data_IF_827204674861
#
_entry.id   IF_827204674861
#
_cell.length_a   1.000
_cell.length_b   1.000
_cell.length_c   1.000
_cell.angle_alpha   90.00
_cell.angle_beta   90.00
_cell.angle_gamma   90.00
#
_symmetry.space_group_name_H-M   'P 1'
#
loop_
_entity.id
_entity.type
_entity.pdbx_description
1 polymer ?
#
# COMPACT_ATOMS: atom_id res chain seq x y z
N UNK A 1 2.65 -33.61 -4.90
CA UNK A 1 2.35 -32.60 -3.92
C UNK A 1 1.38 -31.57 -4.35
N UNK A 2 0.40 -31.09 -3.30
CA UNK A 2 -0.94 -30.28 -2.92
C UNK A 2 0.02 -29.28 -3.00
N UNK A 3 0.15 -28.29 -3.77
CA UNK A 3 0.99 -27.18 -4.49
C UNK A 3 0.16 -26.08 -3.78
N UNK A 4 -0.51 -26.00 -2.65
CA UNK A 4 -1.06 -25.04 -2.11
C UNK A 4 -0.85 -23.84 -2.23
N UNK A 5 -0.49 -23.11 -3.62
CA UNK A 5 0.15 -21.56 -3.71
C UNK A 5 -1.33 -20.90 -3.29
N UNK A 6 -0.93 -19.64 -2.95
CA UNK A 6 -2.18 -18.85 -2.64
C UNK A 6 -2.56 -18.24 -4.03
N UNK A 7 -4.20 -18.02 -4.23
CA UNK A 7 -4.54 -17.50 -5.42
C UNK A 7 -4.60 -16.09 -5.63
N UNK A 8 -3.95 -15.31 -6.13
CA UNK A 8 -3.39 -14.08 -6.22
C UNK A 8 -4.25 -13.10 -7.33
N UNK A 9 -4.42 -12.05 -6.25
CA UNK A 9 -5.20 -10.99 -7.19
C UNK A 9 -4.17 -10.15 -7.64
N UNK A 10 -3.69 -10.00 -9.00
CA UNK A 10 -3.37 -8.80 -9.45
C UNK A 10 -3.53 -7.27 -9.72
N UNK A 11 -3.58 -6.34 -8.50
CA UNK A 11 -4.20 -5.00 -8.45
C UNK A 11 -3.39 -3.78 -8.81
N UNK A 12 -4.00 -3.48 -10.01
CA UNK A 12 -3.32 -2.31 -10.47
C UNK A 12 -3.65 -0.66 -9.20
N UNK A 13 -4.29 -0.62 -8.19
CA UNK A 13 -4.67 0.48 -7.43
C UNK A 13 -5.33 1.52 -8.31
N UNK A 14 -6.14 3.00 -7.84
CA UNK A 14 -6.55 3.17 -8.32
C UNK A 14 -5.63 4.47 -8.95
N UNK A 15 -4.11 4.46 -8.16
CA UNK A 15 -3.16 5.11 -8.61
C UNK A 15 -2.32 4.58 -9.17
N UNK A 16 -2.90 3.71 -10.39
CA UNK A 16 -1.47 3.52 -11.03
C UNK A 16 -0.88 3.98 -12.16
N UNK A 17 -1.22 5.25 -12.14
CA UNK A 17 -0.71 6.23 -13.34
C UNK A 17 0.61 6.61 -12.55
N UNK A 18 0.77 6.65 -11.53
CA UNK A 18 1.72 7.02 -10.41
C UNK A 18 3.08 6.04 -10.37
N UNK A 19 3.00 4.82 -10.62
CA UNK A 19 4.15 3.54 -11.00
C UNK A 19 4.75 3.81 -11.98
N UNK A 20 6.32 4.24 -11.52
CA UNK A 20 7.17 4.29 -12.65
C UNK A 20 7.31 3.16 -13.63
N UNK A 21 8.29 3.19 -14.36
CA UNK A 21 8.57 2.19 -14.98
C UNK A 21 9.38 0.85 -14.05
N UNK A 22 10.26 1.48 -13.36
CA UNK A 22 10.70 0.16 -12.52
C UNK A 22 9.72 -0.78 -11.98
N UNK A 23 8.87 -0.25 -10.80
CA UNK A 23 7.60 -0.28 -10.33
C UNK A 23 6.69 -1.64 -11.42
N UNK A 24 6.57 -0.68 -12.23
CA UNK A 24 5.59 -1.73 -13.48
C UNK A 24 6.66 -2.98 -14.05
N UNK A 25 7.87 -2.87 -13.97
CA UNK A 25 8.22 -4.14 -14.69
C UNK A 25 8.46 -4.93 -13.27
N UNK A 26 8.54 -4.67 -11.92
CA UNK A 26 8.62 -5.57 -11.03
C UNK A 26 7.49 -5.95 -10.38
N UNK A 27 6.42 -5.51 -10.70
CA UNK A 27 4.82 -6.51 -10.40
C UNK A 27 4.90 -7.64 -11.94
N UNK A 28 5.17 -6.87 -13.35
CA UNK A 28 5.37 -7.88 -14.49
C UNK A 28 5.93 -8.82 -14.38
N UNK A 29 7.57 -8.70 -13.53
CA UNK A 29 8.40 -10.00 -13.35
C UNK A 29 7.72 -10.88 -12.45
N UNK A 30 7.10 -10.26 -11.00
CA UNK A 30 6.45 -11.24 -10.16
C UNK A 30 5.44 -11.98 -10.89
N UNK A 31 4.38 -11.24 -11.84
CA UNK A 31 3.33 -12.19 -12.10
C UNK A 31 3.79 -12.97 -13.05
N UNK A 32 4.96 -12.66 -14.05
CA UNK A 32 5.99 -14.03 -14.79
C UNK A 32 6.15 -14.85 -14.25
N UNK A 33 7.11 -15.01 -13.56
CA UNK A 33 7.68 -15.89 -12.49
C UNK A 33 6.62 -16.51 -11.54
N UNK A 34 6.23 -16.35 -11.22
CA UNK A 34 5.04 -17.28 -10.49
C UNK A 34 3.88 -18.08 -10.61
N UNK A 35 3.16 -17.18 -12.32
CA UNK A 35 2.35 -17.80 -13.29
C UNK A 35 3.36 -19.11 -13.93
N UNK A 36 4.34 -18.88 -14.27
CA UNK A 36 5.66 -19.86 -14.47
C UNK A 36 5.72 -21.30 -14.23
N UNK A 37 5.95 -21.05 -12.68
CA UNK A 37 5.44 -21.92 -11.87
C UNK A 37 4.55 -22.38 -11.07
N UNK A 38 3.27 -21.93 -11.61
CA UNK A 38 2.09 -22.57 -11.68
C UNK A 38 0.55 -22.03 -10.00
N UNK A 39 1.51 -20.56 -9.95
CA UNK A 39 0.53 -19.62 -9.22
C UNK A 39 -0.95 -19.17 -10.24
N UNK A 40 -2.09 -19.31 -8.86
CA UNK A 40 -2.74 -18.65 -10.14
C UNK A 40 -3.09 -17.28 -9.61
N UNK A 41 -3.00 -16.77 -10.74
CA UNK A 41 -2.98 -14.91 -11.14
C UNK A 41 -4.19 -14.85 -11.55
N UNK A 42 -5.37 -13.42 -10.91
CA UNK A 42 -6.25 -12.93 -11.25
C UNK A 42 -6.23 -11.63 -11.58
N UNK A 43 -6.64 -11.17 -12.60
CA UNK A 43 -6.90 -9.57 -12.42
C UNK A 43 -8.11 -9.18 -11.76
N UNK A 44 -7.71 -8.14 -10.96
CA UNK A 44 -8.80 -7.85 -9.52
C UNK A 44 -8.59 -6.13 -10.02
N UNK A 45 -9.77 -5.89 -10.10
CA UNK A 45 -10.48 -4.37 -10.17
C UNK A 45 -10.75 -3.44 -9.13
N UNK A 46 -10.43 -2.79 -8.53
CA UNK A 46 -10.97 -2.07 -7.31
C UNK A 46 -12.29 -1.24 -7.90
N UNK A 47 -13.48 -1.13 -7.09
CA UNK A 47 -14.67 -0.04 -7.63
C UNK A 47 -14.12 1.16 -7.44
N UNK A 48 -14.20 1.91 -8.55
CA UNK A 48 -14.32 3.19 -8.18
C UNK A 48 -14.23 4.33 -7.49
N UNK A 49 -15.01 4.02 -6.30
CA UNK A 49 -15.28 4.29 -5.49
C UNK A 49 -14.07 4.54 -4.33
N UNK A 50 -12.95 3.42 -4.89
CA UNK A 50 -11.54 3.69 -3.80
C UNK A 50 -10.92 4.03 -4.11
N UNK A 51 -10.96 5.22 -4.90
CA UNK A 51 -9.99 6.70 -5.13
C UNK A 51 -10.32 7.58 -4.53
N UNK A 52 -11.60 7.56 -3.57
CA UNK A 52 -11.82 8.42 -2.23
C UNK A 52 -10.95 8.19 -1.14
N UNK A 53 -10.39 7.15 -1.25
CA UNK A 53 -9.64 6.81 0.21
C UNK A 53 -8.63 7.50 0.16
N UNK A 54 -8.00 7.85 -0.52
CA UNK A 54 -6.55 8.86 -0.35
C UNK A 54 -6.54 10.21 0.44
N UNK A 55 -8.28 10.92 -0.10
CA UNK A 55 -8.44 11.88 0.89
C UNK A 55 -8.80 11.85 2.47
N UNK A 56 -9.60 10.47 2.68
CA UNK A 56 -10.22 10.20 3.52
C UNK A 56 -9.10 10.14 4.31
N UNK A 57 -8.08 8.98 4.10
CA UNK A 57 -6.56 8.95 4.76
C UNK A 57 -6.09 10.50 5.38
N UNK A 58 -5.98 11.05 4.31
CA UNK A 58 -5.37 12.53 5.03
C UNK A 58 -5.97 13.11 5.46
N UNK A 59 -7.39 13.01 5.44
CA UNK A 59 -8.54 13.99 6.93
C UNK A 59 -8.28 13.18 8.00
N UNK A 60 -7.75 11.74 8.13
CA UNK A 60 -8.06 10.86 9.39
C UNK A 60 -6.72 11.34 10.10
N UNK A 61 -5.43 11.12 9.05
CA UNK A 61 -3.58 11.28 9.43
C UNK A 61 -3.70 12.51 9.83
N UNK A 62 -4.01 13.59 9.36
CA UNK A 62 -4.12 15.13 9.41
C UNK A 62 -4.73 15.64 10.85
N UNK A 63 -6.04 15.35 11.34
CA UNK A 63 -6.40 15.19 12.73
C UNK A 63 -6.39 14.09 13.52
N UNK A 64 -5.78 13.26 13.61
CA UNK A 64 -4.98 12.23 14.72
C UNK A 64 -3.66 13.09 14.66
N UNK A 65 -2.69 13.56 13.26
CA UNK A 65 -1.21 13.81 13.96
C UNK A 65 -1.44 15.10 14.49
N UNK A 66 -2.42 15.65 14.43
CA UNK A 66 -2.45 17.65 15.37
C UNK A 66 -2.85 17.12 16.67
N UNK A 67 -3.84 16.21 16.76
CA UNK A 67 -3.78 15.94 18.36
C UNK A 67 -2.36 15.76 19.21
N UNK A 68 -2.01 14.45 18.28
CA UNK A 68 -0.34 13.95 19.11
C UNK A 68 0.69 15.16 18.71
N UNK A 69 0.24 15.89 18.18
CA UNK A 69 1.46 16.59 18.28
C UNK A 69 1.14 18.62 18.71
N UNK A 70 0.12 18.61 19.35
CA UNK A 70 -0.64 19.41 19.76
C UNK A 70 0.40 20.13 20.65
N UNK A 71 0.93 20.23 21.55
CA UNK A 71 2.61 20.47 22.30
C UNK A 71 3.36 20.91 21.30
N UNK A 72 4.16 20.33 20.81
CA UNK A 72 5.09 20.77 19.61
C UNK A 72 4.32 21.91 18.74
N UNK A 73 3.12 21.83 18.10
CA UNK A 73 2.18 22.71 17.57
C UNK A 73 2.64 24.12 18.09
N UNK A 74 2.06 24.06 19.42
CA UNK A 74 1.89 24.90 20.24
C UNK A 74 2.98 25.83 20.85
N UNK A 75 4.38 24.96 21.37
CA UNK A 75 5.43 25.58 21.82
C UNK A 75 7.08 25.59 20.87
N UNK A 76 6.84 24.83 20.34
CA UNK A 76 7.97 24.28 19.08
C UNK A 76 7.77 24.35 17.82
N UNK A 77 6.96 24.81 16.95
CA UNK A 77 6.37 25.43 16.08
C UNK A 77 7.95 25.46 15.04
N UNK A 78 8.51 26.59 15.67
CA UNK A 78 9.87 27.03 14.89
C UNK A 78 10.89 25.30 14.49
N UNK A 79 10.80 24.46 15.03
CA UNK A 79 11.44 22.89 15.21
C UNK A 79 11.03 22.29 13.89
N UNK A 80 9.70 22.42 13.60
CA UNK A 80 8.99 21.55 13.05
C UNK A 80 9.30 21.80 11.51
N UNK A 81 9.53 21.27 10.69
CA UNK A 81 10.21 21.25 8.83
C UNK A 81 8.99 21.72 7.95
N UNK A 82 8.89 22.74 7.26
CA UNK A 82 7.94 23.19 6.29
C UNK A 82 6.91 22.33 6.26
N UNK A 83 7.35 21.06 5.84
CA UNK A 83 6.27 20.39 4.76
C UNK A 83 5.66 19.69 6.38
N UNK A 84 5.96 19.56 7.32
CA UNK A 84 5.09 19.08 8.36
C UNK A 84 4.19 20.15 9.03
N UNK A 85 4.75 21.26 9.06
CA UNK A 85 3.48 22.50 8.94
C UNK A 85 2.43 22.83 8.53
N UNK A 86 2.92 22.49 6.94
CA UNK A 86 1.64 22.33 6.03
C UNK A 86 0.56 21.77 5.87
N UNK A 87 0.80 20.72 6.50
CA UNK A 87 -0.59 19.95 7.11
C UNK A 87 -1.39 20.54 8.28
N UNK A 88 -1.11 20.94 8.70
CA UNK A 88 -1.90 21.66 9.78
C UNK A 88 -2.22 23.48 9.53
N UNK A 89 -2.14 23.93 8.20
CA UNK A 89 -2.45 24.94 7.80
C UNK A 89 -3.86 25.21 7.82
N UNK A 90 -4.61 24.26 7.52
CA UNK A 90 -6.36 24.13 7.18
C UNK A 90 -6.64 22.84 8.83
N UNK A 91 -7.76 23.42 9.32
CA UNK A 91 -7.99 22.51 10.69
C UNK A 91 -8.69 21.74 9.88
N UNK A 92 -8.70 20.44 10.50
CA UNK A 92 -10.03 19.58 9.90
C UNK A 92 -11.06 19.18 10.99
N UNK A 93 -11.99 19.45 10.77
CA UNK A 93 -13.27 19.38 11.48
C UNK A 93 -13.69 18.29 12.18
N UNK A 94 -14.01 17.92 13.63
CA UNK A 94 -14.13 16.29 13.83
C UNK A 94 -15.20 15.85 13.13
N UNK A 95 -16.11 16.77 12.33
CA UNK A 95 -17.23 15.85 11.62
C UNK A 95 -16.29 15.21 10.41
N UNK A 96 -15.72 16.06 9.70
CA UNK A 96 -15.23 15.24 8.63
C UNK A 96 -14.06 13.90 9.49
N UNK A 97 -13.64 14.23 9.92
CA UNK A 97 -13.03 13.15 10.49
C UNK A 97 -13.88 12.15 10.74
N UNK A 98 -14.58 12.23 11.41
CA UNK A 98 -15.72 10.92 11.93
C UNK A 98 -16.69 10.77 10.42
N UNK A 99 -16.74 11.11 9.13
CA UNK A 99 -17.33 10.62 7.82
C UNK A 99 -16.07 9.94 7.32
N UNK A 100 -14.70 10.71 7.66
CA UNK A 100 -13.76 9.43 7.05
C UNK A 100 -13.35 8.26 7.90
N UNK A 101 -13.47 8.06 9.58
CA UNK A 101 -14.12 6.95 9.57
C UNK A 101 -15.23 6.24 9.76
N UNK A 102 -16.04 6.68 9.53
CA UNK A 102 -17.46 5.63 8.81
C UNK A 102 -17.01 4.64 7.39
N UNK A 103 -16.35 5.68 6.57
CA UNK A 103 -15.83 5.30 4.74
C UNK A 103 -14.81 4.16 5.41
N UNK A 104 -13.89 4.45 6.35
CA UNK A 104 -12.71 3.18 6.70
C UNK A 104 -13.78 1.80 6.79
N UNK A 105 -14.46 2.14 7.43
CA UNK A 105 -15.00 0.88 7.92
C UNK A 105 -16.11 0.33 6.62
N UNK A 106 -16.83 1.30 6.05
CA UNK A 106 -17.69 0.78 4.93
C UNK A 106 -16.74 0.05 3.85
N UNK A 107 -16.11 0.61 3.80
CA UNK A 107 -14.37 0.15 2.53
C UNK A 107 -13.73 -1.59 3.15
N UNK A 108 -13.69 -1.21 4.29
CA UNK A 108 -13.15 -2.08 4.81
C UNK A 108 -13.75 -3.64 4.39
N UNK A 109 -15.05 -3.48 4.94
CA UNK A 109 -16.38 -4.59 4.39
C UNK A 109 -16.03 -4.97 2.90
N UNK A 110 -16.24 -3.99 2.12
CA UNK A 110 -16.05 -3.97 0.78
C UNK A 110 -14.49 -4.66 0.42
N UNK A 111 -13.51 -4.83 1.06
CA UNK A 111 -12.41 -5.43 0.18
C UNK A 111 -13.01 -6.75 0.93
N UNK A 112 -13.84 -7.54 1.80
CA UNK A 112 -13.66 -8.79 1.69
C UNK A 112 -14.58 -9.72 0.40
N UNK A 113 -15.19 -9.01 0.02
CA UNK A 113 -15.73 -9.58 -1.43
C UNK A 113 -14.30 -9.46 -2.62
N UNK A 114 -13.80 -8.50 -2.55
CA UNK A 114 -12.29 -8.93 -3.20
C UNK A 114 -11.63 -10.03 -2.84
N UNK A 115 -11.72 -10.18 -1.40
CA UNK A 115 -10.29 -11.47 -1.11
C UNK A 115 -11.88 -12.68 -1.08
N UNK A 116 -12.94 -12.29 -1.58
CA UNK A 116 -14.13 -13.51 -1.80
C UNK A 116 -13.24 -14.54 -2.83
N UNK A 117 -12.62 -13.82 -4.25
CA UNK A 117 -11.91 -13.93 -4.94
C UNK A 117 -10.64 -14.53 -5.19
N UNK A 118 -9.69 -13.85 -4.08
CA UNK A 118 -8.34 -14.01 -4.38
C UNK A 118 -7.85 -14.57 -2.66
N UNK A 119 -6.06 -15.08 -2.10
CA UNK A 119 -6.27 -14.85 -1.14
C UNK A 119 -5.26 -13.72 -0.27
N UNK A 120 -4.63 -13.51 -1.36
CA UNK A 120 -3.46 -11.73 -1.52
C UNK A 120 -3.85 -11.70 -2.71
N UNK A 121 -3.53 -9.80 -2.06
CA UNK A 121 -3.47 -9.22 -4.03
C UNK A 121 -1.86 -8.49 -3.93
N UNK A 122 -1.72 -8.51 -4.84
CA UNK A 122 -0.64 -8.04 -5.55
C UNK A 122 0.04 -6.69 -6.34
N UNK A 123 0.22 -5.90 -5.50
CA UNK A 123 0.35 -4.06 -6.17
C UNK A 123 1.66 -3.70 -5.88
N UNK A 124 1.52 -2.20 -6.68
CA UNK A 124 2.89 -1.46 -6.30
C UNK A 124 2.73 -1.32 -4.81
N UNK A 125 4.31 -1.52 -4.60
CA UNK A 125 4.52 -0.90 -3.09
C UNK A 125 5.18 0.59 -2.95
N UNK A 126 5.82 1.11 -3.88
CA UNK A 126 6.28 2.61 -4.00
C UNK A 126 6.44 2.89 -5.76
N UNK A 127 6.17 4.19 -5.56
CA UNK A 127 5.79 5.07 -6.96
C UNK A 127 7.49 4.32 -8.09
N UNK A 128 8.79 3.79 -7.63
CA UNK A 128 9.50 3.95 -7.99
C UNK A 128 11.07 3.40 -7.53
N UNK A 129 11.93 3.61 -7.79
CA UNK A 129 13.24 2.93 -7.06
C UNK A 129 13.40 4.30 -6.05
N UNK A 130 13.79 4.01 -4.50
CA UNK A 130 14.12 5.35 -3.83
C UNK A 130 14.82 6.66 -4.48
N UNK A 131 14.26 7.86 -3.72
CA UNK A 131 14.59 8.76 -4.41
C UNK A 131 15.97 9.44 -4.23
N UNK A 132 16.82 9.83 -5.12
CA UNK A 132 17.92 10.33 -4.48
C UNK A 132 18.12 11.43 -3.93
N UNK A 133 19.16 10.90 -2.49
CA UNK A 133 19.48 12.38 -1.39
C UNK A 133 18.61 11.74 -0.16
N UNK A 134 18.32 12.77 0.96
CA UNK A 134 18.27 12.74 1.91
C UNK A 134 16.94 14.03 2.32
N UNK A 135 16.55 14.76 1.38
CA UNK A 135 15.43 15.57 1.46
C UNK A 135 14.12 15.17 1.58
N UNK A 136 14.15 13.92 0.27
CA UNK A 136 12.73 13.48 0.39
C UNK A 136 12.80 11.83 0.02
N UNK A 137 12.09 11.40 1.27
CA UNK A 137 11.63 9.65 1.17
C UNK A 137 10.57 8.77 0.43
N UNK A 138 10.16 9.49 -0.38
CA UNK A 138 9.21 9.06 -1.49
C UNK A 138 7.89 9.26 -1.12
N UNK A 139 6.87 8.96 -2.30
CA UNK A 139 5.49 9.14 -2.15
C UNK A 139 5.01 7.83 -1.40
N UNK A 140 4.32 7.99 -0.50
CA UNK A 140 3.33 7.05 -0.10
C UNK A 140 2.20 6.17 -0.64
N UNK A 141 1.63 6.78 -1.60
CA UNK A 141 0.76 6.55 -2.58
C UNK A 141 0.01 5.33 -2.51
N UNK A 142 0.88 4.31 -2.64
CA UNK A 142 0.31 2.85 -2.73
C UNK A 142 0.20 2.49 -1.38
N UNK A 143 0.57 3.06 -0.54
CA UNK A 143 0.14 2.33 1.07
C UNK A 143 -1.02 3.49 1.83
N UNK A 144 -0.86 4.10 1.51
CA UNK A 144 -2.02 5.14 2.23
C UNK A 144 -3.50 4.66 2.80
N UNK A 145 -3.71 3.93 1.51
CA UNK A 145 -5.23 3.15 1.09
C UNK A 145 -5.12 1.43 2.04
N UNK A 146 -4.56 0.49 1.64
CA UNK A 146 -3.94 -0.38 2.78
C UNK A 146 -4.42 -0.07 4.18
N UNK A 147 -2.87 1.16 5.03
CA UNK A 147 -3.04 1.55 5.99
C UNK A 147 -4.51 1.88 6.68
N UNK A 148 -5.21 2.80 5.72
CA UNK A 148 -6.23 3.61 6.08
C UNK A 148 -7.49 2.00 6.75
N UNK A 149 -7.05 1.21 5.67
CA UNK A 149 -8.23 -0.02 6.07
C UNK A 149 -7.61 -1.37 6.30
N UNK A 150 -6.90 -1.14 7.47
CA UNK A 150 -5.72 -1.98 8.45
C UNK A 150 -5.86 -3.21 7.73
N UNK A 151 -5.61 -3.38 6.78
CA UNK A 151 -5.18 -4.51 5.76
C UNK A 151 -3.82 -4.98 6.05
N UNK A 152 -2.96 -6.10 6.13
CA UNK A 152 -1.72 -6.66 6.69
C UNK A 152 -0.76 -6.64 5.18
N UNK A 153 0.17 -5.75 5.43
CA UNK A 153 0.70 -5.06 4.23
C UNK A 153 2.27 -5.62 4.01
N UNK A 154 3.00 -7.03 3.09
CA UNK A 154 4.21 -6.97 3.29
C UNK A 154 4.98 -6.96 1.85
N UNK A 155 6.40 -6.29 1.77
CA UNK A 155 7.24 -6.09 0.83
C UNK A 155 8.22 -6.92 0.52
N UNK A 156 7.99 -7.58 -0.78
CA UNK A 156 8.82 -8.82 -1.25
C UNK A 156 9.78 -7.84 -2.44
N UNK A 157 11.29 -8.30 -2.34
CA UNK A 157 12.05 -7.91 -3.22
C UNK A 157 12.24 -8.54 -3.87
N UNK A 158 11.84 -7.58 -5.45
CA UNK A 158 11.61 -8.04 -6.69
C UNK A 158 12.39 -7.94 -8.22
N UNK A 159 13.08 -6.71 -7.77
CA UNK A 159 14.20 -6.76 -9.32
C UNK A 159 14.67 -5.44 -8.79
N UNK A 160 15.94 -4.98 -9.56
CA UNK A 160 16.49 -3.74 -9.27
C UNK A 160 16.20 -2.79 -10.82
N UNK A 161 16.42 -1.57 -10.23
CA UNK A 161 15.76 -0.59 -11.13
C UNK A 161 16.75 -0.29 -11.81
N UNK A 162 16.39 0.86 -12.97
CA UNK A 162 17.33 1.63 -13.72
C UNK A 162 18.44 2.30 -12.97
N UNK A 163 18.81 2.57 -11.87
CA UNK A 163 19.57 2.86 -11.04
C UNK A 163 20.13 2.48 -10.29
N UNK A 164 20.25 0.74 -10.31
CA UNK A 164 20.59 0.09 -9.24
C UNK A 164 19.80 -0.61 -8.19
N UNK A 165 19.27 0.30 -7.65
CA UNK A 165 18.65 0.34 -6.47
C UNK A 165 17.26 -0.99 -6.37
N UNK A 166 17.00 -1.52 -5.45
CA UNK A 166 15.80 -2.61 -5.28
C UNK A 166 14.57 -1.86 -5.76
N UNK A 167 13.67 -2.72 -6.28
CA UNK A 167 12.17 -2.57 -6.34
C UNK A 167 12.00 -3.70 -6.03
N UNK A 168 10.79 -4.01 -4.83
CA UNK A 168 9.72 -3.98 -4.55
C UNK A 168 8.19 -4.44 -4.94
N UNK A 169 7.46 -5.34 -5.02
CA UNK A 169 6.10 -5.67 -5.08
C UNK A 169 5.78 -5.79 -3.82
N UNK A 170 3.90 -5.60 -3.33
CA UNK A 170 3.46 -5.62 -2.72
C UNK A 170 2.65 -6.54 -2.32
N UNK A 171 2.85 -7.29 -1.09
CA UNK A 171 1.67 -8.18 -0.91
C UNK A 171 0.27 -8.15 0.35
N UNK A 172 -0.60 -7.89 -0.19
CA UNK A 172 -2.07 -7.39 0.81
C UNK A 172 -2.58 -8.67 1.33
N UNK A 173 -2.60 -9.05 2.25
CA UNK A 173 -3.45 -9.35 3.24
C UNK A 173 -5.12 -9.11 3.34
N UNK A 174 -6.41 -9.68 3.58
CA UNK A 174 -7.30 -9.65 4.68
C UNK A 174 -6.92 -9.36 5.78
N UNK A 175 -8.29 -8.34 6.15
CA UNK A 175 -8.53 -7.82 7.56
C UNK A 175 -7.81 -9.25 8.42
N UNK A 176 -7.13 -9.07 9.45
CA UNK A 176 -6.51 -10.09 10.52
C UNK A 176 -6.17 -11.40 9.94
N UNK A 177 -5.69 -11.50 8.58
CA UNK A 177 -4.76 -12.26 8.22
C UNK A 177 -3.32 -12.55 8.36
N UNK A 178 -2.86 -11.62 9.27
CA UNK A 178 -1.47 -11.31 8.93
C UNK A 178 -0.08 -12.81 9.14
N UNK A 179 -0.55 -13.69 9.70
CA UNK A 179 -0.39 -15.02 9.50
C UNK A 179 -0.06 -15.69 8.30
N UNK A 180 -1.55 -15.64 7.53
CA UNK A 180 -1.77 -16.55 6.65
C UNK A 180 -0.48 -15.86 5.31
N UNK A 181 -0.39 -14.08 5.38
CA UNK A 181 -0.03 -13.62 4.75
C UNK A 181 1.11 -13.76 4.77
N UNK A 182 2.40 -13.72 6.06
CA UNK A 182 3.85 -14.12 6.00
C UNK A 182 3.55 -15.52 5.56
N UNK A 183 3.05 -16.80 5.60
CA UNK A 183 3.29 -18.29 5.24
C UNK A 183 3.32 -17.72 3.71
N UNK A 184 2.47 -17.19 3.03
CA UNK A 184 2.36 -16.63 1.44
C UNK A 184 3.51 -15.96 0.62
N UNK A 185 3.74 -15.03 1.90
CA UNK A 185 5.06 -14.33 1.29
C UNK A 185 6.47 -15.17 1.20
N UNK A 186 6.61 -15.98 2.36
CA UNK A 186 7.67 -17.35 2.25
C UNK A 186 8.30 -17.81 1.22
N UNK A 187 6.78 -18.21 1.01
CA UNK A 187 6.57 -18.87 0.20
C UNK A 187 6.70 -18.53 -1.78
N UNK A 188 6.17 -17.26 -1.66
CA UNK A 188 6.33 -16.65 -3.09
C UNK A 188 7.58 -16.03 -3.34
N UNK A 189 8.47 -15.45 -1.99
CA UNK A 189 10.10 -14.93 -2.28
C UNK A 189 11.09 -16.03 -2.67
N UNK A 190 10.62 -17.42 -1.89
CA UNK A 190 11.76 -18.43 -2.93
C UNK A 190 11.41 -18.26 -4.35
N UNK A 191 10.03 -18.39 -4.94
CA UNK A 191 10.17 -18.13 -6.42
C UNK A 191 10.48 -17.23 -7.29
N UNK A 192 10.29 -16.38 -6.35
CA UNK A 192 11.02 -15.23 -7.04
C UNK A 192 13.14 -15.09 -7.14
N UNK A 193 13.30 -15.63 -6.29
CA UNK A 193 14.81 -15.74 -5.84
C UNK A 193 15.49 -16.71 -6.68
N UNK A 194 14.64 -17.89 -7.63
CA UNK A 194 15.06 -18.77 -8.32
C UNK A 194 15.39 -18.80 -9.86
N UNK A 195 14.83 -17.36 -9.94
CA UNK A 195 14.05 -17.14 -11.75
C UNK A 195 15.39 -16.45 -12.40
#
# INVERSE_FOLDING_TARGET
PDNNFPKIGFCLTPDWEKAGPSTQNALEHARQSWSSQGVEIIDVQLPEEFSALGDAHSCIMVYEAGQNLRYELSHHQSLLSKRLRSYFEKPIRFEEYQEALKLTRLYRNRMQEVFDSCDVLLAPSAPDEAPHGLDYTGDTVFNRMWTMLHLPTLTLPSIRGANQLPVGVQLIGAYGTDDDLIGYAISLENMLSSS
#
